data_IF_402646139251
#
_entry.id   IF_402646139251
#
_cell.length_a   1.000
_cell.length_b   1.000
_cell.length_c   1.000
_cell.angle_alpha   90.00
_cell.angle_beta   90.00
_cell.angle_gamma   90.00
#
_symmetry.space_group_name_H-M   'P 1'
#
loop_
_entity.id
_entity.type
_entity.pdbx_description
1 polymer ?
#
# COMPACT_ATOMS: atom_id res chain seq x y z
N UNK A 1 -5.57 33.30 12.49
CA UNK A 1 -4.80 32.60 11.69
C UNK A 1 -5.17 33.49 10.27
N UNK A 2 -4.19 33.61 9.67
CA UNK A 2 -3.81 33.69 8.02
C UNK A 2 -4.35 33.11 6.97
N UNK A 3 -4.97 33.76 5.88
CA UNK A 3 -5.58 32.79 4.84
C UNK A 3 -5.09 31.83 4.25
N UNK A 4 -2.98 32.83 4.10
CA UNK A 4 -2.40 32.02 4.31
C UNK A 4 -1.95 30.12 4.74
N UNK A 5 -2.03 30.56 5.98
CA UNK A 5 -1.59 29.20 6.58
C UNK A 5 -2.99 28.35 6.82
N UNK A 6 -4.46 28.95 6.53
CA UNK A 6 -5.22 27.86 6.56
C UNK A 6 -5.23 27.20 5.10
N UNK A 7 -5.03 27.80 3.88
CA UNK A 7 -5.18 27.42 2.70
C UNK A 7 -3.51 25.78 2.62
N UNK A 8 -2.71 26.28 3.66
CA UNK A 8 -1.52 25.38 3.78
C UNK A 8 -1.81 24.37 4.44
N UNK A 9 -2.85 24.45 5.63
CA UNK A 9 -3.27 23.18 6.49
C UNK A 9 -4.14 22.56 6.10
N UNK A 10 -4.77 22.98 5.00
CA UNK A 10 -5.67 22.11 3.99
C UNK A 10 -4.85 21.15 3.03
N UNK A 11 -3.76 22.29 2.17
CA UNK A 11 -2.95 21.59 1.32
C UNK A 11 -2.16 19.93 2.11
N UNK A 12 -1.48 20.30 3.34
CA UNK A 12 -1.04 19.51 3.99
C UNK A 12 -1.75 18.52 4.57
N UNK A 13 -2.94 18.85 5.26
CA UNK A 13 -4.16 17.78 5.61
C UNK A 13 -4.10 16.35 4.75
N UNK A 14 -4.61 17.30 3.45
CA UNK A 14 -5.21 16.54 2.04
C UNK A 14 -4.06 15.54 1.26
N UNK A 15 -2.68 16.31 1.64
CA UNK A 15 -1.65 15.16 1.45
C UNK A 15 -1.88 14.14 1.98
N UNK A 16 -1.55 14.10 3.68
CA UNK A 16 -1.39 13.14 4.40
C UNK A 16 -2.95 12.22 4.13
N UNK A 17 -4.07 12.64 4.12
CA UNK A 17 -5.25 12.01 4.23
C UNK A 17 -4.93 10.90 2.97
N UNK A 18 -4.33 11.43 1.58
CA UNK A 18 -4.49 10.79 0.56
C UNK A 18 -3.25 9.35 0.65
N UNK A 19 -2.40 9.76 1.66
CA UNK A 19 -1.44 8.30 2.20
C UNK A 19 -2.40 7.30 2.83
N UNK A 20 -2.84 8.38 3.86
CA UNK A 20 -4.20 7.44 4.61
C UNK A 20 -5.13 6.49 3.86
N UNK A 21 -5.34 7.44 3.08
CA UNK A 21 -6.44 7.12 1.82
C UNK A 21 -6.24 5.65 1.14
N UNK A 22 -4.64 5.54 0.71
CA UNK A 22 -4.14 4.51 0.07
C UNK A 22 -3.90 3.41 1.01
N UNK A 23 -3.69 3.54 2.48
CA UNK A 23 -3.16 2.30 3.25
C UNK A 23 -4.68 1.71 3.54
N UNK A 24 -5.93 2.47 3.90
CA UNK A 24 -6.74 2.60 4.40
C UNK A 24 -7.86 1.39 3.26
N UNK A 25 -7.73 1.88 1.96
CA UNK A 25 -8.28 1.44 1.01
C UNK A 25 -7.43 -0.23 0.79
N UNK A 26 -6.05 -0.41 1.56
CA UNK A 26 -5.41 -1.71 0.96
C UNK A 26 -6.06 -2.60 2.24
N UNK A 27 -6.37 -1.81 3.41
CA UNK A 27 -7.31 -2.72 4.32
C UNK A 27 -8.24 -3.08 4.18
N UNK A 28 -9.14 -2.24 3.61
CA UNK A 28 -10.70 -2.44 3.22
C UNK A 28 -11.09 -3.96 2.03
N UNK A 29 -9.65 -3.58 1.10
CA UNK A 29 -9.49 -4.70 0.16
C UNK A 29 -9.29 -6.07 0.93
N UNK A 30 -8.11 -6.20 1.48
CA UNK A 30 -8.04 -7.33 2.39
C UNK A 30 -9.24 -8.09 3.55
N UNK A 31 -9.50 -6.98 4.36
CA UNK A 31 -11.17 -7.59 4.44
C UNK A 31 -12.20 -8.03 4.12
N UNK A 32 -12.79 -7.11 2.80
CA UNK A 32 -13.77 -7.61 2.03
C UNK A 32 -13.40 -9.03 1.24
N UNK A 33 -12.36 -9.60 1.15
CA UNK A 33 -12.09 -10.55 0.58
C UNK A 33 -11.67 -11.85 1.45
N UNK A 34 -11.13 -11.91 2.71
CA UNK A 34 -11.08 -12.61 3.60
C UNK A 34 -11.52 -12.69 4.82
N UNK A 35 -12.52 -11.39 5.56
CA UNK A 35 -12.97 -11.32 6.66
C UNK A 35 -12.27 -11.18 7.70
N UNK A 36 -10.63 -11.05 7.27
CA UNK A 36 -9.53 -10.85 8.36
C UNK A 36 -9.25 -9.14 8.58
N UNK A 37 -8.45 -9.16 9.49
CA UNK A 37 -7.49 -7.63 9.27
C UNK A 37 -6.43 -8.46 9.15
N UNK A 38 -5.57 -7.72 8.24
CA UNK A 38 -4.34 -7.87 7.72
C UNK A 38 -2.96 -7.18 8.41
N UNK A 39 -2.66 -7.24 10.12
CA UNK A 39 -1.83 -6.20 10.69
C UNK A 39 -0.47 -6.48 10.12
N UNK A 40 -0.27 -7.35 8.87
CA UNK A 40 0.89 -6.83 8.38
C UNK A 40 1.06 -5.52 7.25
N UNK A 41 -0.11 -5.22 7.30
CA UNK A 41 -0.29 -3.72 6.25
C UNK A 41 0.41 -3.22 6.50
N UNK A 42 0.96 -2.57 7.45
CA UNK A 42 1.59 -1.62 8.13
C UNK A 42 3.27 -2.10 7.38
N UNK A 43 3.49 -2.93 7.83
CA UNK A 43 4.97 -3.72 7.04
C UNK A 43 4.87 -3.35 5.37
N UNK A 44 4.01 -3.39 4.94
CA UNK A 44 3.79 -3.73 3.26
C UNK A 44 4.23 -1.78 2.91
N UNK A 45 3.92 -1.03 4.21
CA UNK A 45 3.96 0.68 3.88
C UNK A 45 5.65 0.75 4.42
N UNK A 46 6.17 0.14 5.17
CA UNK A 46 7.39 -0.31 5.50
C UNK A 46 8.53 -0.68 4.65
N UNK A 47 8.00 -1.61 3.70
CA UNK A 47 8.75 -2.07 2.84
C UNK A 47 8.87 -1.59 1.67
N UNK A 48 7.44 -0.69 1.31
CA UNK A 48 7.30 -0.03 0.16
C UNK A 48 8.39 1.15 0.13
N UNK A 49 8.48 2.10 1.15
CA UNK A 49 9.22 3.06 1.79
C UNK A 49 11.11 2.34 1.11
N UNK A 50 11.52 1.55 2.01
CA UNK A 50 12.58 0.65 2.16
C UNK A 50 13.46 0.19 0.85
N UNK A 51 11.85 -0.12 0.40
CA UNK A 51 12.77 -0.43 -1.42
C UNK A 51 12.63 0.66 -2.50
N UNK A 52 11.54 1.44 -2.34
CA UNK A 52 11.42 2.83 -3.01
C UNK A 52 13.28 3.34 -2.45
N UNK A 53 13.57 3.90 -1.67
CA UNK A 53 14.48 4.52 -0.70
C UNK A 53 15.85 3.50 -1.43
N UNK A 54 16.19 2.20 -1.08
CA UNK A 54 17.32 1.65 -1.95
C UNK A 54 17.45 1.76 -3.35
N UNK A 55 16.74 2.16 -4.31
CA UNK A 55 16.13 2.23 -5.78
C UNK A 55 16.88 3.75 -6.08
N UNK A 56 16.65 4.94 -4.97
CA UNK A 56 16.53 6.12 -5.40
C UNK A 56 17.74 6.41 -4.46
N UNK A 57 18.36 6.00 -3.68
CA UNK A 57 19.59 6.63 -2.87
C UNK A 57 20.73 5.44 -3.36
N UNK A 58 20.23 4.06 -3.53
CA UNK A 58 21.73 3.31 -3.85
C UNK A 58 22.11 2.98 -5.33
N UNK A 59 20.74 2.84 -5.98
CA UNK A 59 20.67 2.93 -7.60
C UNK A 59 20.52 4.09 -8.44
N UNK A 60 20.05 5.44 -7.52
CA UNK A 60 20.13 6.44 -8.23
C UNK A 60 19.04 6.29 -9.56
N UNK A 61 18.05 5.87 -9.57
CA UNK A 61 17.19 5.29 -9.96
C UNK A 61 16.18 6.55 -10.20
N UNK A 62 15.33 6.83 -11.18
CA UNK A 62 14.17 7.47 -11.48
C UNK A 62 13.19 7.69 -10.51
N UNK A 63 12.52 8.81 -9.79
CA UNK A 63 11.40 8.59 -9.10
C UNK A 63 10.32 7.54 -9.50
N UNK A 64 9.98 7.74 -11.15
CA UNK A 64 8.85 6.66 -11.49
C UNK A 64 9.30 5.72 -11.58
N UNK A 65 10.48 5.09 -11.72
CA UNK A 65 11.38 3.55 -11.78
C UNK A 65 11.11 3.50 -10.51
N UNK A 66 11.42 3.82 -9.47
CA UNK A 66 11.78 3.32 -7.88
C UNK A 66 9.54 3.34 -7.27
N UNK A 67 9.56 4.25 -7.57
CA UNK A 67 7.83 4.25 -7.21
C UNK A 67 7.03 3.17 -8.16
N UNK A 68 7.14 2.60 -9.41
CA UNK A 68 6.64 1.67 -9.66
C UNK A 68 7.41 0.17 -9.36
N UNK A 69 8.66 -0.15 -8.98
CA UNK A 69 9.22 -0.89 -8.71
C UNK A 69 8.75 -1.11 -7.40
N UNK A 70 8.92 -0.08 -6.65
CA UNK A 70 8.60 -0.34 -5.21
C UNK A 70 6.92 -0.98 -4.87
N UNK A 71 6.00 -0.65 -5.55
CA UNK A 71 4.24 -1.23 -5.89
C UNK A 71 4.67 -2.18 -6.05
N UNK A 72 5.16 -2.74 -7.29
CA UNK A 72 5.06 -4.09 -8.01
C UNK A 72 6.02 -5.11 -6.80
N UNK A 73 7.00 -4.60 -6.25
CA UNK A 73 7.84 -5.44 -5.78
C UNK A 73 7.17 -5.87 -4.10
N UNK A 74 6.21 -4.66 -3.38
CA UNK A 74 5.68 -5.35 -2.18
C UNK A 74 4.40 -5.63 -2.44
N UNK A 75 3.65 -5.63 -3.50
CA UNK A 75 2.60 -6.75 -4.21
C UNK A 75 2.95 -7.80 -4.23
N UNK A 76 4.00 -8.10 -4.97
CA UNK A 76 4.43 -9.81 -5.02
C UNK A 76 4.73 -10.33 -3.40
N UNK A 77 5.53 -9.20 -2.85
CA UNK A 77 5.48 -9.68 -1.51
C UNK A 77 3.92 -9.88 -0.93
N UNK A 78 3.50 -9.11 -0.80
CA UNK A 78 1.59 -9.46 -0.81
C UNK A 78 1.03 -10.89 -1.40
N UNK A 79 1.13 -11.30 -2.75
CA UNK A 79 1.19 -12.63 -2.99
C UNK A 79 2.02 -13.44 -2.01
N UNK A 80 2.74 -13.41 -2.45
CA UNK A 80 3.74 -14.48 -1.79
C UNK A 80 3.70 -15.15 -0.27
N UNK A 81 3.02 -14.05 0.79
CA UNK A 81 2.77 -14.07 2.06
C UNK A 81 1.42 -14.96 2.05
N UNK A 82 0.36 -14.22 0.85
CA UNK A 82 -1.25 -14.77 0.79
C UNK A 82 -0.55 -16.55 0.59
N UNK A 83 0.29 -16.87 -0.68
CA UNK A 83 0.58 -18.04 -1.07
C UNK A 83 0.95 -18.96 0.04
N UNK A 84 2.11 -18.57 0.32
CA UNK A 84 2.77 -19.18 1.57
C UNK A 84 2.15 -19.28 2.70
N UNK A 85 1.81 -18.54 3.60
CA UNK A 85 1.18 -18.72 4.73
C UNK A 85 0.06 -19.20 4.77
N UNK A 86 -0.94 -17.53 4.22
CA UNK A 86 -2.35 -17.20 4.41
C UNK A 86 -3.08 -19.37 3.72
N UNK A 87 -2.78 -18.94 2.42
CA UNK A 87 -3.77 -20.11 1.25
C UNK A 87 -3.49 -21.71 2.49
N UNK A 88 -2.63 -22.12 2.57
CA UNK A 88 -2.63 -23.25 3.22
C UNK A 88 -3.28 -23.36 4.39
N UNK A 89 -3.59 -22.63 5.36
CA UNK A 89 -4.45 -22.04 6.46
C UNK A 89 -6.09 -22.18 6.38
N UNK A 90 -6.38 -21.21 5.37
CA UNK A 90 -7.35 -21.43 4.80
C UNK A 90 -7.88 -22.87 4.05
N UNK A 91 -6.85 -23.33 3.08
CA UNK A 91 -7.36 -24.15 2.53
C UNK A 91 -7.85 -25.90 3.95
N UNK A 92 -6.81 -25.70 5.28
CA UNK A 92 -7.11 -26.37 6.03
C UNK A 92 -8.16 -25.69 6.90
N UNK A 93 -9.08 -24.86 6.67
CA UNK A 93 -10.32 -24.43 7.25
C UNK A 93 -9.64 -23.90 8.63
N UNK A 94 -8.06 -23.17 9.15
CA UNK A 94 -8.19 -22.97 9.94
C UNK A 94 -9.23 -21.90 10.82
N UNK A 95 -9.27 -21.42 12.05
CA UNK A 95 -10.61 -20.57 12.82
C UNK A 95 -9.78 -19.11 12.48
N UNK A 96 -10.86 -18.31 12.30
CA UNK A 96 -10.14 -16.59 11.90
C UNK A 96 -8.79 -16.27 12.80
N UNK A 97 -9.05 -16.21 14.62
CA UNK A 97 -8.12 -16.16 15.44
C UNK A 97 -6.70 -17.00 14.79
N UNK A 98 -6.76 -18.09 14.40
CA UNK A 98 -5.40 -18.24 13.94
C UNK A 98 -4.99 -17.69 12.68
N UNK A 99 -5.26 -17.19 11.66
CA UNK A 99 -5.32 -16.44 10.88
C UNK A 99 -4.86 -15.21 11.48
N UNK A 100 -5.62 -14.41 12.32
CA UNK A 100 -4.83 -13.04 12.64
C UNK A 100 -3.91 -13.36 13.00
N UNK A 101 -3.58 -14.29 13.94
CA UNK A 101 -2.11 -14.94 14.58
C UNK A 101 -1.09 -14.83 13.63
N UNK A 102 -1.26 -15.68 12.38
CA UNK A 102 -0.31 -15.36 11.29
C UNK A 102 -0.23 -14.29 10.66
N UNK A 103 -1.11 -13.45 10.51
CA UNK A 103 -0.88 -12.00 10.08
C UNK A 103 0.10 -10.96 10.72
N UNK A 104 0.42 -11.29 12.26
CA UNK A 104 1.04 -10.92 13.11
C UNK A 104 2.48 -11.21 13.25
N UNK A 105 2.40 -12.64 12.78
CA UNK A 105 3.51 -13.47 12.82
C UNK A 105 4.29 -12.95 11.45
N UNK A 106 3.55 -12.82 10.60
CA UNK A 106 4.28 -11.65 9.57
C UNK A 106 4.45 -10.41 9.70
N UNK A 107 3.75 -9.93 10.26
CA UNK A 107 4.67 -8.87 10.44
C UNK A 107 5.84 -8.62 11.33
N UNK A 108 5.43 -9.26 12.45
CA UNK A 108 7.01 -9.46 13.25
C UNK A 108 8.67 -10.07 12.17
N UNK A 109 7.67 -11.25 11.56
CA UNK A 109 9.17 -11.46 10.56
C UNK A 109 9.03 -10.66 9.43
N UNK A 110 8.41 -9.82 8.89
CA UNK A 110 8.70 -8.55 7.77
C UNK A 110 9.62 -7.74 8.57
N UNK A 111 9.49 -7.34 9.84
CA UNK A 111 10.05 -6.31 10.76
C UNK A 111 11.54 -6.95 10.50
N UNK A 112 11.65 -8.20 11.31
CA UNK A 112 12.90 -8.52 11.77
C UNK A 112 13.53 -8.97 10.17
N UNK A 113 13.05 -8.52 9.14
CA UNK A 113 13.83 -9.19 7.67
C UNK A 113 14.34 -7.89 7.11
N UNK A 114 13.00 -6.51 7.44
CA UNK A 114 13.82 -5.16 7.00
C UNK A 114 14.91 -4.79 8.26
N UNK A 115 15.13 -4.98 9.29
CA UNK A 115 16.03 -4.91 10.51
C UNK A 115 17.29 -5.43 9.95
N UNK A 116 17.01 -6.64 9.58
CA UNK A 116 18.46 -7.23 8.82
C UNK A 116 19.18 -6.92 7.44
N UNK A 117 18.11 -6.44 6.87
CA UNK A 117 18.79 -5.75 5.69
C UNK A 117 19.52 -4.31 5.43
N UNK A 118 18.34 -3.53 6.13
CA UNK A 118 18.24 -2.02 6.44
C UNK A 118 18.78 -0.97 7.56
N UNK A 119 18.76 -2.55 8.74
CA UNK A 119 19.41 -1.49 10.34
C UNK A 119 18.23 -1.08 11.16
N UNK A 120 18.27 -0.65 11.88
CA UNK A 120 17.13 -0.45 13.30
C UNK A 120 17.74 1.35 13.21
N UNK A 121 18.16 2.03 12.52
CA UNK A 121 17.91 3.50 12.41
C UNK A 121 17.18 3.96 11.31
N UNK A 122 16.53 5.49 11.91
CA UNK A 122 15.41 5.96 10.88
C UNK A 122 16.57 6.13 9.14
N UNK A 123 15.74 6.15 8.53
CA UNK A 123 16.83 6.57 6.88
C UNK A 123 16.41 7.48 6.36
N UNK A 124 17.02 8.48 5.97
CA UNK A 124 16.78 10.13 5.67
C UNK A 124 16.30 9.52 4.12
N UNK A 125 15.41 9.76 3.70
CA UNK A 125 15.10 9.90 2.08
C UNK A 125 15.40 10.72 0.99
N UNK A 126 15.89 10.52 0.33
CA UNK A 126 16.48 11.24 -0.96
C UNK A 126 15.93 12.49 -0.94
N UNK A 127 16.05 13.83 -0.82
CA UNK A 127 14.99 14.85 -1.49
C UNK A 127 15.12 14.79 -2.91
N UNK A 128 14.28 14.03 -3.79
CA UNK A 128 13.97 14.40 -5.50
C UNK A 128 13.50 15.23 -5.54
N UNK A 129 12.32 15.88 -4.99
CA UNK A 129 11.65 16.81 -5.35
C UNK A 129 12.45 18.14 -5.06
N UNK A 130 12.69 18.97 -5.53
CA UNK A 130 13.49 20.81 -5.37
C UNK A 130 12.62 21.21 -4.41
N UNK A 131 13.44 22.25 -4.50
CA UNK A 131 12.90 23.39 -2.95
C UNK A 131 11.41 23.60 -3.71
N UNK A 132 11.05 23.96 -2.57
CA UNK A 132 9.27 24.45 -2.90
C UNK A 132 9.22 25.62 -3.59
N UNK A 133 8.07 25.88 -4.54
CA UNK A 133 8.10 27.07 -5.34
C UNK A 133 7.03 27.54 -4.45
N UNK A 134 6.93 28.82 -4.31
CA UNK A 134 6.24 30.10 -3.20
C UNK A 134 5.62 30.36 -4.44
N UNK A 135 4.28 29.95 -4.61
CA UNK A 135 3.49 30.87 -5.53
C UNK A 135 1.90 31.36 -4.62
N UNK A 136 2.06 32.87 -4.76
CA UNK A 136 1.03 33.54 -3.73
C UNK A 136 1.76 33.39 -2.55
N UNK A 137 2.99 33.34 -2.13
CA UNK A 137 3.10 33.29 -0.58
C UNK A 137 2.53 31.74 -0.32
N UNK A 138 2.18 30.97 -0.88
CA UNK A 138 2.12 29.54 -0.57
C UNK A 138 3.27 28.74 -0.88
N UNK A 139 3.88 28.49 0.13
CA UNK A 139 4.82 27.35 -0.16
C UNK A 139 4.32 25.68 -0.65
N UNK A 140 4.44 25.65 -1.86
CA UNK A 140 3.81 24.78 -2.39
C UNK A 140 4.62 23.48 -2.83
N UNK A 141 5.44 22.74 -2.13
CA UNK A 141 6.34 21.37 -2.39
C UNK A 141 5.79 20.70 -3.24
N UNK A 142 6.65 20.23 -4.48
CA UNK A 142 6.06 19.39 -5.30
C UNK A 142 6.58 17.88 -5.17
N UNK A 143 6.53 17.37 -4.01
CA UNK A 143 6.37 16.32 -3.80
C UNK A 143 4.54 16.20 -3.03
N UNK A 144 4.25 17.32 -2.34
CA UNK A 144 2.57 17.12 -2.04
C UNK A 144 2.50 17.51 -3.41
N UNK A 145 2.28 17.63 -4.77
CA UNK A 145 1.52 17.51 -5.39
C UNK A 145 1.78 15.91 -6.40
N UNK A 146 2.81 15.30 -6.37
CA UNK A 146 2.83 14.17 -6.51
C UNK A 146 2.12 13.24 -6.08
N UNK A 147 2.25 13.25 -4.28
CA UNK A 147 2.07 12.38 -3.52
C UNK A 147 0.03 12.34 -3.64
N UNK A 148 -0.47 13.80 -3.91
CA UNK A 148 -1.68 14.59 -4.33
C UNK A 148 -2.31 13.82 -5.92
N UNK A 149 -1.53 13.63 -6.58
CA UNK A 149 -1.61 13.38 -8.25
C UNK A 149 -1.47 11.52 -7.96
N UNK A 150 -0.26 11.33 -7.96
CA UNK A 150 -0.57 9.73 -8.16
C UNK A 150 -1.63 8.74 -6.88
N UNK A 151 -1.34 9.30 -5.66
CA UNK A 151 -2.88 9.18 -4.71
C UNK A 151 -4.42 8.77 -5.14
N UNK A 152 -4.66 10.48 -5.90
CA UNK A 152 -5.94 10.04 -6.37
C UNK A 152 -5.80 9.45 -7.89
N UNK A 153 -4.91 9.09 -8.25
CA UNK A 153 -4.19 8.39 -9.68
C UNK A 153 -5.12 6.86 -9.43
N UNK A 154 -4.16 6.55 -8.58
CA UNK A 154 -4.78 5.40 -7.70
C UNK A 154 -5.96 4.76 -7.07
N UNK A 155 -6.67 5.84 -6.27
CA UNK A 155 -7.71 5.67 -5.95
C UNK A 155 -8.52 5.27 -7.13
N UNK A 156 -8.69 6.65 -7.92
CA UNK A 156 -9.41 6.47 -9.32
C UNK A 156 -8.71 5.18 -10.17
N UNK A 157 -7.75 4.61 -10.18
CA UNK A 157 -8.16 3.43 -11.06
C UNK A 157 -8.28 2.38 -10.27
N UNK A 158 -8.28 2.22 -9.11
CA UNK A 158 -8.88 1.36 -8.54
C UNK A 158 -10.44 1.26 -8.21
N UNK A 159 -10.88 2.51 -8.23
CA UNK A 159 -12.31 2.33 -8.43
C UNK A 159 -12.63 2.04 -10.08
N UNK A 160 -11.92 2.33 -10.77
CA UNK A 160 -12.28 2.08 -11.83
C UNK A 160 -12.15 0.51 -12.58
N UNK A 161 -10.99 -0.03 -11.65
CA UNK A 161 -10.86 -1.62 -11.52
C UNK A 161 -12.23 -2.18 -10.81
N UNK A 162 -12.64 -1.68 -9.64
CA UNK A 162 -13.90 -2.55 -9.71
C UNK A 162 -15.13 -2.13 -10.16
N UNK A 163 -15.45 -0.91 -11.23
CA UNK A 163 -16.40 -0.41 -11.51
C UNK A 163 -16.94 -1.16 -12.92
N UNK A 164 -15.34 -1.64 -13.80
CA UNK A 164 -15.30 -1.29 -15.10
C UNK A 164 -14.20 -3.02 -15.61
N UNK A 165 -14.24 -3.59 -14.49
CA UNK A 165 -13.38 -4.31 -15.45
C UNK A 165 -14.00 -5.85 -14.75
N UNK A 166 -14.09 -6.86 -15.21
CA UNK A 166 -14.80 -7.98 -15.52
C UNK A 166 -14.25 -8.55 -14.14
N UNK A 167 -12.85 -8.64 -13.70
CA UNK A 167 -12.07 -9.12 -12.94
C UNK A 167 -12.46 -8.52 -11.65
N UNK A 168 -12.80 -7.17 -11.61
CA UNK A 168 -13.34 -6.40 -10.39
C UNK A 168 -14.67 -6.86 -9.76
N UNK A 169 -15.37 -6.71 -11.22
CA UNK A 169 -17.15 -7.36 -11.05
C UNK A 169 -17.34 -8.84 -10.50
N UNK A 170 -16.38 -9.67 -11.02
CA UNK A 170 -16.56 -10.81 -10.59
C UNK A 170 -15.90 -11.41 -8.85
N UNK A 171 -15.04 -10.42 -8.69
CA UNK A 171 -14.58 -10.34 -6.93
C UNK A 171 -15.94 -9.64 -6.30
N UNK A 172 -16.44 -8.65 -6.77
CA UNK A 172 -17.47 -8.27 -5.71
C UNK A 172 -18.58 -9.02 -5.76
N UNK A 173 -18.98 -10.06 -7.09
CA UNK A 173 -20.08 -11.07 -7.04
C UNK A 173 -19.45 -12.08 -5.94
N UNK A 174 -18.27 -12.62 -5.56
CA UNK A 174 -17.74 -13.47 -5.12
C UNK A 174 -17.74 -13.18 -3.75
N UNK A 175 -17.35 -11.83 -3.34
CA UNK A 175 -18.04 -10.86 -2.14
C UNK A 175 -19.24 -11.09 -1.15
N UNK A 176 -19.88 -10.87 -2.25
CA UNK A 176 -21.66 -10.95 -2.04
C UNK A 176 -22.12 -12.56 -1.30
N UNK A 177 -21.58 -13.50 -2.47
CA UNK A 177 -22.43 -14.62 -2.41
C UNK A 177 -20.75 -15.47 -2.95
N UNK A 178 -19.86 -16.03 -1.99
CA UNK A 178 -19.00 -16.59 -2.05
C UNK A 178 -19.38 -18.25 -3.22
N UNK A 179 -20.49 -18.91 -2.57
CA UNK A 179 -20.97 -19.72 -2.87
C UNK A 179 -21.76 -20.45 -4.39
N UNK A 180 -22.55 -18.82 -4.25
CA UNK A 180 -23.15 -18.83 -6.39
C UNK A 180 -22.05 -18.17 -7.41
N UNK A 181 -21.16 -17.43 -6.92
CA UNK A 181 -19.64 -17.28 -7.42
C UNK A 181 -18.74 -18.09 -7.99
N UNK A 182 -18.79 -19.94 -6.87
CA UNK A 182 -18.31 -20.54 -7.79
C UNK A 182 -18.77 -21.44 -8.23
N UNK A 183 -20.11 -21.56 -8.66
CA UNK A 183 -20.80 -21.93 -9.26
C UNK A 183 -20.79 -21.92 -10.90
N UNK A 184 -20.44 -20.21 -11.15
CA UNK A 184 -20.17 -19.02 -12.40
C UNK A 184 -18.84 -19.39 -12.61
N UNK A 185 -18.01 -20.27 -11.91
CA UNK A 185 -16.52 -20.51 -12.19
C UNK A 185 -15.53 -19.31 -11.46
N UNK A 186 -16.23 -18.69 -10.64
CA UNK A 186 -14.88 -17.81 -10.22
C UNK A 186 -14.08 -18.31 -9.60
N UNK A 187 -12.46 -18.41 -9.87
CA UNK A 187 -11.72 -18.70 -8.56
C UNK A 187 -11.63 -18.05 -7.54
N UNK A 188 -11.95 -18.44 -6.06
CA UNK A 188 -12.14 -18.04 -4.66
C UNK A 188 -10.57 -18.09 -4.60
N UNK A 189 -9.35 -18.62 -4.87
CA UNK A 189 -8.10 -18.96 -4.23
C UNK A 189 -7.50 -17.41 -5.31
N UNK A 190 -7.57 -17.35 -6.57
CA UNK A 190 -6.99 -16.44 -7.38
C UNK A 190 -7.13 -15.06 -6.90
N UNK A 191 -8.58 -14.56 -6.36
CA UNK A 191 -9.13 -13.46 -5.88
C UNK A 191 -8.64 -12.93 -4.85
N UNK A 192 -8.49 -14.32 -3.63
CA UNK A 192 -7.56 -13.46 -2.43
C UNK A 192 -6.36 -13.72 -2.89
N UNK A 193 -5.87 -14.12 -3.34
CA UNK A 193 -4.22 -13.87 -4.09
C UNK A 193 -3.64 -12.35 -4.72
N UNK A 194 -4.96 -12.21 -5.60
CA UNK A 194 -4.60 -10.75 -6.22
C UNK A 194 -5.25 -9.66 -5.40
N UNK A 195 -6.04 -10.06 -4.56
CA UNK A 195 -6.60 -8.97 -3.76
C UNK A 195 -5.30 -8.61 -2.47
N UNK A 196 -4.52 -9.73 -1.70
CA UNK A 196 -3.01 -9.13 -1.79
C UNK A 196 -2.34 -8.62 -1.93
N UNK A 197 -2.28 -8.59 -3.14
CA UNK A 197 -1.09 -8.25 -4.04
C UNK A 197 -1.26 -6.66 -4.21
N UNK A 198 -2.76 -6.45 -4.84
CA UNK A 198 -3.03 -5.48 -4.70
C UNK A 198 -3.24 -4.13 -3.37
N UNK A 199 -4.00 -5.07 -2.14
CA UNK A 199 -3.50 -4.62 -1.24
C UNK A 199 -2.54 -3.67 -0.39
N UNK A 200 -1.06 -4.96 -0.62
CA UNK A 200 0.24 -4.76 -0.17
C UNK A 200 0.45 -3.87 -1.48
N UNK A 201 0.89 -3.69 -2.67
CA UNK A 201 1.09 -2.94 -3.71
C UNK A 201 0.69 -1.30 -3.08
N UNK A 202 -0.62 -1.14 -2.77
CA UNK A 202 -1.32 0.07 -2.10
C UNK A 202 -0.80 0.42 -1.30
N UNK A 203 0.11 0.02 -0.24
CA UNK A 203 0.75 -0.08 0.79
C UNK A 203 1.99 0.39 0.68
N UNK A 204 2.80 -0.23 -0.47
CA UNK A 204 3.81 -0.03 -1.16
C UNK A 204 4.05 1.57 -1.55
N UNK A 205 2.69 1.41 -2.42
CA UNK A 205 2.60 2.79 -3.48
C UNK A 205 2.78 4.24 -1.86
N UNK A 206 2.13 4.45 -0.83
CA UNK A 206 1.99 4.43 0.01
C UNK A 206 3.13 4.87 0.94
N UNK A 207 3.88 3.84 1.30
CA UNK A 207 5.51 4.07 1.91
C UNK A 207 6.38 5.02 0.67
N UNK A 208 6.45 4.82 -0.32
CA UNK A 208 7.17 5.57 -1.16
C UNK A 208 6.62 7.26 -1.03
N UNK A 209 5.89 7.47 -1.06
CA UNK A 209 4.68 8.70 -0.63
C UNK A 209 5.23 9.58 0.31
N UNK A 210 5.03 8.86 1.39
CA UNK A 210 5.33 9.43 2.77
C UNK A 210 6.90 9.13 3.21
N UNK A 211 7.77 8.31 2.95
CA UNK A 211 8.82 8.38 3.40
C UNK A 211 9.66 9.82 3.33
N UNK A 212 9.61 10.55 2.34
CA UNK A 212 9.83 11.58 2.38
C UNK A 212 9.75 12.76 3.49
N UNK A 213 8.49 12.57 4.15
CA UNK A 213 7.63 13.71 4.88
C UNK A 213 8.48 13.31 6.28
N UNK A 214 8.46 12.10 6.58
CA UNK A 214 8.32 11.21 7.92
C UNK A 214 10.05 10.75 8.12
N UNK A 215 10.78 10.23 7.37
CA UNK A 215 11.59 9.25 7.18
C UNK A 215 11.02 7.68 6.88
N UNK A 216 11.95 6.57 6.36
CA UNK A 216 11.94 5.48 6.05
C UNK A 216 12.19 4.69 7.67
N UNK A 217 11.04 4.59 8.22
CA UNK A 217 11.59 4.23 9.89
C UNK A 217 10.32 2.48 10.00
N UNK A 218 10.56 1.79 10.78
CA UNK A 218 10.06 0.57 10.96
C UNK A 218 8.89 0.58 12.28
#
# INVERSE_FOLDING_TARGET
MDLQTFIQLIVSGLTIGCVYSLVGLGFALTLRATDLINFAQGEMVMLGALIGYTLLATMGSPFVVAFAVATIGTGVVGVLLERVILRPMLRRKAPLLNLLIATLGMSVALQAFAIIIWGREPIPYPSIFGQGITVFGIAVQPLNLWIMGLGFALMAGLHLFFKKTLVGISWRAASLDPSTAALYGVDRTTNVALTFGISAGLGGAAGVLIAPLFFASF
#
